data_IF_356125418198
#
_entry.id   IF_356125418198
#
_cell.length_a   1.000
_cell.length_b   1.000
_cell.length_c   1.000
_cell.angle_alpha   90.00
_cell.angle_beta   90.00
_cell.angle_gamma   90.00
#
_symmetry.space_group_name_H-M   'P 1'
#
loop_
_entity.id
_entity.type
_entity.pdbx_description
1 polymer ?
#
# COMPACT_ATOMS: atom_id res chain seq x y z
N UNK A 1 -15.33 -18.16 -17.16
CA UNK A 1 -15.43 -16.92 -17.47
C UNK A 1 -16.24 -17.03 -19.21
N UNK A 2 -17.47 -16.77 -19.04
CA UNK A 2 -17.31 -17.23 -21.02
C UNK A 2 -17.19 -15.34 -21.66
N UNK A 3 -17.17 -14.59 -20.76
CA UNK A 3 -16.95 -13.36 -21.41
C UNK A 3 -15.31 -12.96 -21.63
N UNK A 4 -14.69 -13.87 -20.79
CA UNK A 4 -12.94 -13.69 -21.34
C UNK A 4 -12.66 -13.92 -22.48
N UNK A 5 -13.37 -14.98 -23.19
CA UNK A 5 -13.08 -15.91 -24.14
C UNK A 5 -13.56 -15.11 -25.66
N UNK A 6 -14.24 -13.77 -25.24
CA UNK A 6 -15.01 -13.32 -26.40
C UNK A 6 -14.48 -11.64 -26.17
N UNK A 7 -13.44 -11.78 -26.05
CA UNK A 7 -12.94 -10.21 -25.54
C UNK A 7 -14.11 -9.18 -25.05
N UNK A 8 -15.23 -9.70 -23.68
CA UNK A 8 -16.25 -9.01 -23.30
C UNK A 8 -16.75 -8.91 -24.61
N UNK A 9 -17.37 -9.30 -25.15
CA UNK A 9 -18.20 -8.61 -26.09
C UNK A 9 -19.42 -8.49 -25.87
N UNK A 10 -19.78 -9.24 -24.81
CA UNK A 10 -21.09 -9.14 -23.88
C UNK A 10 -20.84 -8.00 -22.87
N UNK A 11 -20.13 -6.93 -22.87
CA UNK A 11 -20.19 -5.93 -21.96
C UNK A 11 -21.62 -5.32 -20.95
N UNK A 12 -22.19 -4.87 -22.18
CA UNK A 12 -23.72 -4.51 -22.07
C UNK A 12 -24.03 -4.96 -20.57
N UNK A 13 -24.30 -6.39 -21.01
CA UNK A 13 -24.62 -7.58 -20.31
C UNK A 13 -24.02 -7.66 -18.98
N UNK A 14 -22.88 -7.89 -18.81
CA UNK A 14 -22.35 -7.80 -17.73
C UNK A 14 -22.48 -6.59 -17.06
N UNK A 15 -22.13 -5.28 -17.76
CA UNK A 15 -22.66 -4.05 -16.91
C UNK A 15 -24.26 -4.26 -16.28
N UNK A 16 -24.85 -4.50 -17.10
CA UNK A 16 -26.23 -4.74 -16.68
C UNK A 16 -26.60 -5.69 -15.40
N UNK A 17 -25.74 -6.86 -15.09
CA UNK A 17 -25.43 -7.33 -14.28
C UNK A 17 -25.26 -6.95 -12.74
N UNK A 18 -23.97 -5.85 -13.00
CA UNK A 18 -23.66 -5.02 -11.76
C UNK A 18 -24.47 -4.02 -11.29
N UNK A 19 -24.99 -3.57 -12.32
CA UNK A 19 -26.38 -1.99 -12.06
C UNK A 19 -26.90 -3.04 -11.09
N UNK A 20 -27.87 -3.89 -11.89
CA UNK A 20 -28.69 -4.66 -10.82
C UNK A 20 -28.15 -5.78 -9.62
N UNK A 21 -27.41 -5.95 -9.19
CA UNK A 21 -26.73 -6.18 -7.78
C UNK A 21 -26.60 -4.72 -7.05
N UNK A 22 -26.09 -4.14 -7.49
CA UNK A 22 -26.03 -2.57 -6.63
C UNK A 22 -27.43 -2.01 -6.31
N UNK A 23 -28.26 -2.24 -7.43
CA UNK A 23 -29.70 -1.30 -7.49
C UNK A 23 -30.58 -2.53 -6.65
N UNK A 24 -30.23 -3.72 -6.30
CA UNK A 24 -31.55 -4.61 -5.93
C UNK A 24 -30.79 -5.32 -4.22
N UNK A 25 -29.36 -5.07 -3.98
CA UNK A 25 -28.82 -5.35 -2.76
C UNK A 25 -28.15 -4.75 -2.16
N UNK A 26 -27.68 -3.43 -2.62
CA UNK A 26 -26.82 -2.16 -2.34
C UNK A 26 -25.28 -2.44 -2.66
N UNK A 27 -25.33 -3.71 -3.25
CA UNK A 27 -23.73 -4.06 -3.30
C UNK A 27 -22.89 -2.65 -4.13
N UNK A 28 -22.01 -2.42 -3.39
CA UNK A 28 -20.87 -1.06 -4.09
C UNK A 28 -19.45 -1.49 -4.38
N UNK A 29 -19.07 -2.47 -4.02
CA UNK A 29 -17.87 -3.05 -3.81
C UNK A 29 -17.76 -4.51 -5.06
N UNK A 30 -17.07 -4.10 -5.99
CA UNK A 30 -16.95 -5.20 -7.05
C UNK A 30 -15.28 -5.66 -7.12
N UNK A 31 -15.05 -7.03 -6.69
CA UNK A 31 -13.66 -7.41 -6.73
C UNK A 31 -14.00 -8.34 -8.53
N UNK A 32 -13.31 -7.00 -9.20
CA UNK A 32 -12.56 -8.21 -10.64
C UNK A 32 -11.51 -8.71 -10.60
N UNK A 33 -11.46 -10.54 -10.60
CA UNK A 33 -10.95 -11.18 -10.48
C UNK A 33 -10.17 -12.17 -11.28
N UNK A 34 -9.13 -12.47 -11.73
CA UNK A 34 -9.27 -13.38 -12.91
C UNK A 34 -9.22 -12.90 -14.85
N UNK A 35 -9.04 -11.80 -14.69
CA UNK A 35 -9.05 -11.08 -16.46
C UNK A 35 -7.87 -10.82 -16.38
N UNK A 36 -7.94 -11.56 -17.89
CA UNK A 36 -6.64 -11.52 -18.58
C UNK A 36 -7.37 -10.65 -19.87
N UNK A 37 -6.40 -9.52 -20.00
CA UNK A 37 -7.09 -8.41 -21.28
C UNK A 37 -5.98 -9.03 -22.80
N UNK A 38 -6.74 -9.55 -23.41
CA UNK A 38 -5.46 -10.30 -24.45
C UNK A 38 -5.50 -9.53 -25.69
N UNK A 39 -6.87 -8.55 -26.00
CA UNK A 39 -6.38 -7.74 -27.25
C UNK A 39 -6.76 -6.23 -27.14
N UNK A 40 -6.67 -5.30 -27.76
CA UNK A 40 -7.31 -3.58 -27.85
C UNK A 40 -8.53 -3.71 -27.80
N UNK A 41 -9.38 -4.70 -27.85
CA UNK A 41 -10.49 -4.59 -28.28
C UNK A 41 -11.98 -5.28 -26.80
N UNK A 42 -10.85 -6.04 -26.18
CA UNK A 42 -11.15 -6.40 -24.80
C UNK A 42 -10.80 -5.02 -23.59
N UNK A 43 -9.79 -4.40 -23.75
CA UNK A 43 -9.64 -3.60 -23.43
C UNK A 43 -10.71 -2.44 -23.27
N UNK A 44 -10.81 -2.11 -24.77
CA UNK A 44 -12.03 -1.26 -24.51
C UNK A 44 -13.23 -1.59 -24.82
N UNK A 45 -13.98 -2.77 -24.62
CA UNK A 45 -14.88 -3.31 -23.83
C UNK A 45 -14.85 -3.44 -22.45
N UNK A 46 -14.07 -3.72 -22.01
CA UNK A 46 -14.06 -3.14 -20.28
C UNK A 46 -14.34 -1.54 -19.91
N UNK A 47 -13.54 -1.00 -20.54
CA UNK A 47 -13.55 0.22 -20.09
C UNK A 47 -15.33 0.68 -20.40
N UNK A 48 -15.54 0.36 -21.26
CA UNK A 48 -17.24 0.70 -21.50
C UNK A 48 -18.13 -0.09 -20.95
N UNK A 49 -17.75 -1.38 -20.29
CA UNK A 49 -18.43 -2.01 -18.93
C UNK A 49 -18.17 -1.01 -17.41
N UNK A 50 -16.80 -0.16 -17.50
CA UNK A 50 -16.74 -0.15 -16.59
C UNK A 50 -17.72 1.30 -16.27
N UNK A 51 -17.16 1.90 -17.15
CA UNK A 51 -18.09 3.50 -17.56
C UNK A 51 -19.67 3.61 -17.60
N UNK A 52 -19.68 1.97 -18.03
CA UNK A 52 -21.22 2.04 -18.05
C UNK A 52 -21.83 1.99 -16.56
N UNK A 53 -21.47 1.25 -15.66
CA UNK A 53 -21.79 1.02 -14.38
C UNK A 53 -21.20 2.22 -13.46
N UNK A 54 -20.49 2.86 -13.51
CA UNK A 54 -19.91 4.28 -12.79
C UNK A 54 -21.60 5.43 -13.11
N UNK A 55 -21.67 5.43 -14.43
CA UNK A 55 -22.35 6.34 -14.88
C UNK A 55 -23.97 6.06 -14.43
N UNK A 56 -24.12 4.55 -14.46
CA UNK A 56 -25.68 3.95 -13.71
C UNK A 56 -26.04 4.42 -12.44
N UNK A 57 -24.92 3.99 -11.69
CA UNK A 57 -24.67 4.16 -9.98
C UNK A 57 -24.43 5.19 -9.47
N UNK A 58 -24.43 6.73 -10.21
CA UNK A 58 -23.80 7.89 -9.75
C UNK A 58 -22.05 8.10 -8.88
N UNK A 59 -20.95 6.69 -9.52
CA UNK A 59 -20.04 6.68 -8.92
C UNK A 59 -19.57 6.48 -7.98
N UNK A 60 -20.74 5.70 -7.11
CA UNK A 60 -21.33 4.69 -6.06
C UNK A 60 -20.65 3.16 -5.89
N UNK A 61 -20.26 2.75 -7.21
CA UNK A 61 -19.97 1.43 -7.27
C UNK A 61 -18.31 1.77 -7.22
N UNK A 62 -17.62 0.93 -6.29
CA UNK A 62 -15.77 0.65 -6.40
C UNK A 62 -15.55 -0.17 -6.63
N UNK A 63 -14.86 -0.55 -8.41
CA UNK A 63 -14.01 -1.33 -8.45
C UNK A 63 -12.41 -2.00 -7.46
N UNK A 64 -12.71 -3.22 -7.13
CA UNK A 64 -11.41 -3.54 -6.96
C UNK A 64 -10.76 -4.88 -7.99
N UNK A 65 -9.54 -4.00 -8.41
CA UNK A 65 -9.26 -4.26 -10.15
C UNK A 65 -7.68 -5.38 -8.83
N UNK A 66 -7.89 -6.80 -9.64
CA UNK A 66 -6.87 -7.60 -9.03
C UNK A 66 -5.71 -7.58 -10.46
N UNK A 67 -4.57 -7.23 -9.76
CA UNK A 67 -3.48 -7.40 -10.33
C UNK A 67 -2.42 -8.51 -10.28
N UNK A 68 -2.94 -9.42 -9.70
CA UNK A 68 -1.90 -10.49 -9.06
C UNK A 68 -1.10 -11.50 -10.17
N UNK A 69 -1.60 -11.86 -11.67
CA UNK A 69 -1.43 -12.60 -12.36
C UNK A 69 -0.59 -12.13 -13.04
N UNK A 70 0.51 -12.50 -14.03
CA UNK A 70 1.23 -12.69 -14.90
C UNK A 70 1.48 -11.69 -16.01
N UNK A 71 -0.25 -11.27 -16.24
CA UNK A 71 -0.47 -11.09 -17.59
C UNK A 71 -1.47 -9.81 -17.82
N UNK A 72 -1.46 -8.92 -16.66
CA UNK A 72 -2.85 -8.32 -16.44
C UNK A 72 -2.19 -6.66 -16.76
N UNK A 73 -1.60 -6.53 -17.55
CA UNK A 73 -0.83 -5.38 -18.11
C UNK A 73 -1.68 -4.13 -18.07
N UNK A 74 -2.90 -4.21 -17.97
CA UNK A 74 -3.88 -2.81 -18.47
C UNK A 74 -4.08 -2.47 -17.34
N UNK A 75 -4.03 -3.12 -15.87
CA UNK A 75 -4.43 -2.44 -14.21
C UNK A 75 -3.99 -1.42 -14.36
N UNK A 76 -2.97 -0.66 -14.62
CA UNK A 76 -2.63 0.89 -14.64
C UNK A 76 -3.63 1.91 -14.86
N UNK A 77 -4.10 1.53 -16.28
CA UNK A 77 -4.64 2.21 -17.33
C UNK A 77 -6.45 2.20 -16.63
N UNK A 78 -6.59 1.52 -15.60
CA UNK A 78 -8.06 0.84 -15.16
C UNK A 78 -7.77 1.68 -13.90
N UNK A 79 -6.74 2.28 -13.26
CA UNK A 79 -6.67 2.71 -12.15
C UNK A 79 -7.46 3.98 -11.36
N UNK A 80 -7.99 4.67 -12.73
CA UNK A 80 -9.51 5.37 -12.53
C UNK A 80 -10.95 5.32 -12.14
N UNK A 81 -10.74 3.53 -12.51
CA UNK A 81 -12.04 3.09 -12.00
C UNK A 81 -12.48 2.28 -10.62
N UNK A 82 -11.08 2.69 -9.55
CA UNK A 82 -10.81 1.99 -8.31
C UNK A 82 -9.69 1.57 -7.64
N UNK A 83 -9.79 1.11 -7.27
CA UNK A 83 -8.56 0.23 -6.48
C UNK A 83 -7.84 -1.37 -7.06
N UNK A 84 -6.67 -0.81 -7.08
CA UNK A 84 -6.02 -1.92 -7.65
C UNK A 84 -5.42 -2.99 -6.06
N UNK A 85 -6.02 -4.14 -6.36
CA UNK A 85 -5.38 -4.90 -5.59
C UNK A 85 -4.39 -6.11 -5.90
N UNK A 86 -3.31 -6.06 -5.15
CA UNK A 86 -1.63 -6.65 -5.09
C UNK A 86 -1.82 -8.02 -4.07
N UNK A 87 -1.86 -8.85 -4.24
CA UNK A 87 -2.46 -10.13 -3.80
C UNK A 87 -0.27 -10.63 -3.29
N UNK A 88 0.56 -11.12 -2.70
CA UNK A 88 1.49 -11.21 -2.93
C UNK A 88 2.03 -12.88 -2.39
N UNK A 89 0.30 -13.79 -2.35
CA UNK A 89 0.57 -15.01 -2.70
C UNK A 89 1.66 -15.84 -1.27
N UNK A 90 1.69 -15.04 -0.72
CA UNK A 90 2.03 -15.91 0.49
C UNK A 90 1.30 -16.29 1.62
N UNK A 91 0.06 -16.24 1.69
CA UNK A 91 -0.98 -17.11 2.51
C UNK A 91 -1.05 -18.40 2.02
N UNK A 92 -1.35 -18.98 0.70
CA UNK A 92 -1.17 -20.41 0.54
C UNK A 92 -0.50 -21.10 -0.23
N UNK A 93 0.84 -20.59 -0.67
CA UNK A 93 1.92 -21.12 -1.15
C UNK A 93 3.22 -21.05 -0.65
N UNK A 94 3.57 -19.81 -0.78
CA UNK A 94 5.09 -19.67 -0.20
C UNK A 94 4.97 -18.90 0.86
N UNK A 95 6.78 -18.47 0.69
CA UNK A 95 7.46 -18.28 1.45
C UNK A 95 7.17 -16.77 1.11
N UNK A 96 7.40 -15.42 1.84
CA UNK A 96 7.24 -14.10 1.71
C UNK A 96 8.29 -13.45 2.71
N UNK A 97 9.25 -12.31 1.66
CA UNK A 97 9.66 -12.02 2.74
C UNK A 97 9.39 -10.13 2.71
N UNK A 98 9.26 -9.47 4.14
CA UNK A 98 7.72 -8.82 4.53
C UNK A 98 8.52 -7.52 3.17
N UNK A 99 10.21 -7.26 2.71
CA UNK A 99 10.47 -6.71 2.38
C UNK A 99 9.55 -6.48 1.01
N UNK A 100 9.21 -7.20 0.11
CA UNK A 100 9.00 -7.45 -0.94
C UNK A 100 7.76 -6.83 -0.69
N UNK A 101 6.63 -6.76 0.47
CA UNK A 101 5.61 -6.37 0.14
C UNK A 101 5.58 -4.41 0.19
N UNK A 102 6.41 -3.93 1.23
CA UNK A 102 7.05 -2.58 1.12
C UNK A 102 7.84 -2.07 -0.68
N UNK A 103 8.55 -3.13 -0.96
CA UNK A 103 9.48 -2.93 -2.49
C UNK A 103 8.05 -2.68 -3.31
N UNK A 104 7.16 -3.85 -3.64
CA UNK A 104 6.09 -3.42 -4.63
C UNK A 104 5.35 -1.98 -4.48
N UNK A 105 5.07 -1.80 -3.09
CA UNK A 105 4.85 -0.35 -3.09
C UNK A 105 5.47 0.71 -3.65
N UNK A 106 7.05 0.93 -2.91
CA UNK A 106 8.05 1.57 -2.89
C UNK A 106 8.39 1.65 -4.99
N UNK A 107 7.76 0.31 -5.41
CA UNK A 107 8.42 0.67 -6.93
C UNK A 107 7.38 1.76 -7.53
N UNK A 108 6.21 0.64 -7.43
CA UNK A 108 4.61 0.84 -7.98
C UNK A 108 3.55 2.66 -7.49
N UNK A 109 4.44 2.95 -6.15
CA UNK A 109 3.85 4.47 -6.11
C UNK A 109 4.31 5.80 -6.92
N UNK A 110 5.31 5.16 -7.75
CA UNK A 110 6.26 6.27 -8.99
C UNK A 110 5.04 6.37 -9.52
N UNK A 111 4.24 5.28 -10.20
CA UNK A 111 3.53 5.19 -11.32
C UNK A 111 1.58 5.26 -11.36
N UNK A 112 1.34 4.96 -9.85
CA UNK A 112 0.37 4.69 -9.74
C UNK A 112 0.07 5.14 -8.37
N UNK A 113 -0.78 5.84 -8.36
CA UNK A 113 -1.25 6.57 -7.10
C UNK A 113 -1.54 5.91 -5.60
N UNK A 114 -0.49 5.68 -4.77
CA UNK A 114 0.02 4.83 -3.62
C UNK A 114 -1.86 4.70 -2.93
N UNK A 115 -2.17 5.65 -2.72
CA UNK A 115 -3.66 5.36 -1.88
C UNK A 115 -4.37 4.41 -3.21
N UNK A 116 -4.52 3.87 -3.98
CA UNK A 116 -5.67 3.29 -5.00
C UNK A 116 -4.90 1.71 -5.26
N UNK A 117 -3.40 1.55 -4.27
CA UNK A 117 -2.79 0.36 -4.46
C UNK A 117 -3.19 -0.45 -2.98
N UNK A 118 -4.09 -1.70 -3.10
CA UNK A 118 -4.33 -2.72 -2.13
C UNK A 118 -3.55 -3.12 -1.86
N UNK A 119 -2.87 -3.69 -0.52
CA UNK A 119 -1.68 -4.32 -0.25
C UNK A 119 -1.97 -5.59 0.30
N UNK A 120 -2.01 -6.51 0.82
CA UNK A 120 -1.72 -7.21 1.30
C UNK A 120 -0.49 -7.23 2.55
N UNK A 121 -0.89 -7.52 4.29
CA UNK A 121 -0.02 -7.50 4.77
C UNK A 121 -0.22 -8.79 5.73
N UNK A 122 1.62 -9.85 5.98
CA UNK A 122 2.05 -11.27 6.12
C UNK A 122 1.24 -11.46 7.62
N UNK A 123 0.43 -12.54 7.30
CA UNK A 123 0.30 -13.18 8.27
C UNK A 123 1.60 -14.31 8.44
N UNK A 124 2.19 -14.07 8.98
CA UNK A 124 3.37 -14.31 9.71
C UNK A 124 3.27 -15.88 10.12
N UNK A 125 1.97 -16.10 10.93
CA UNK A 125 1.79 -17.78 11.67
C UNK A 125 1.81 -18.53 10.09
N UNK A 126 1.55 -18.23 9.22
CA UNK A 126 0.98 -19.05 7.99
C UNK A 126 2.56 -19.53 7.28
N UNK A 127 2.81 -21.15 7.40
CA UNK A 127 3.58 -21.60 6.71
C UNK A 127 5.24 -21.58 6.83
N UNK A 128 4.98 -21.13 8.51
CA UNK A 128 6.31 -20.75 9.13
C UNK A 128 7.29 -22.14 8.98
N UNK A 129 7.22 -23.11 8.35
CA UNK A 129 8.37 -24.09 8.23
C UNK A 129 9.09 -23.82 7.26
N UNK A 130 8.54 -23.19 6.22
CA UNK A 130 9.21 -22.80 4.78
C UNK A 130 10.74 -21.77 4.63
N UNK A 131 10.86 -20.22 5.91
CA UNK A 131 11.68 -19.80 5.85
C UNK A 131 12.06 -19.77 7.06
N UNK A 132 12.30 -21.03 7.90
CA UNK A 132 12.59 -21.29 9.04
C UNK A 132 14.18 -20.84 9.48
N UNK A 133 14.47 -19.96 10.39
CA UNK A 133 16.01 -19.71 10.50
C UNK A 133 16.39 -18.95 8.76
N UNK A 134 15.89 -18.09 8.39
CA UNK A 134 16.45 -16.88 7.41
C UNK A 134 16.39 -15.69 8.32
N UNK A 135 17.10 -15.07 7.41
CA UNK A 135 17.59 -13.75 7.86
C UNK A 135 16.21 -12.53 7.77
N UNK A 136 15.76 -12.93 6.87
CA UNK A 136 14.37 -12.04 6.28
C UNK A 136 13.13 -13.00 6.75
N UNK A 137 13.05 -13.97 7.63
CA UNK A 137 12.19 -14.96 7.77
C UNK A 137 10.99 -14.44 8.43
N UNK A 138 9.37 -14.10 8.21
CA UNK A 138 8.49 -13.33 9.32
C UNK A 138 8.46 -13.95 10.16
N UNK A 139 9.19 -14.96 11.14
CA UNK A 139 9.39 -14.79 12.05
C UNK A 139 10.32 -13.99 12.99
N UNK A 140 11.08 -13.02 12.36
CA UNK A 140 12.17 -12.16 12.69
C UNK A 140 11.21 -10.71 12.87
N UNK A 141 10.18 -10.67 12.17
CA UNK A 141 9.55 -9.10 12.49
C UNK A 141 8.08 -9.52 13.49
N UNK A 142 8.11 -8.08 13.85
CA UNK A 142 6.85 -7.77 15.14
C UNK A 142 5.95 -7.55 13.63
N UNK A 143 4.77 -8.02 14.33
CA UNK A 143 2.99 -8.10 13.35
C UNK A 143 2.88 -6.32 13.22
N UNK A 144 2.97 -6.08 14.29
CA UNK A 144 2.83 -4.46 13.67
C UNK A 144 3.75 -3.51 12.70
N UNK A 145 4.82 -3.91 12.55
CA UNK A 145 6.11 -3.96 11.32
C UNK A 145 5.41 -4.23 10.25
N UNK A 146 4.82 -5.58 9.90
CA UNK A 146 4.39 -6.14 8.94
C UNK A 146 2.74 -5.22 8.36
N UNK A 147 2.28 -4.92 9.37
CA UNK A 147 1.01 -4.03 9.11
C UNK A 147 1.75 -3.23 8.27
N UNK A 148 2.73 -2.26 9.81
CA UNK A 148 3.03 -0.94 8.62
C UNK A 148 3.91 -0.46 7.17
N UNK A 149 4.45 -1.97 7.00
CA UNK A 149 4.99 -2.16 5.65
C UNK A 149 3.73 -1.62 4.44
N UNK A 150 2.51 -1.36 4.90
CA UNK A 150 1.32 -1.19 3.73
C UNK A 150 1.03 0.04 4.03
N UNK A 151 1.20 0.69 4.92
CA UNK A 151 0.61 2.27 5.15
C UNK A 151 0.50 3.46 4.21
N UNK A 152 1.34 3.35 3.33
CA UNK A 152 1.55 3.82 1.80
C UNK A 152 0.86 4.13 1.08
N UNK A 153 -0.26 2.79 0.86
CA UNK A 153 -1.20 1.92 0.04
C UNK A 153 -2.50 2.06 1.12
N UNK A 154 -3.05 1.11 0.94
CA UNK A 154 -4.56 0.50 1.17
C UNK A 154 -4.15 -1.01 2.11
N UNK A 155 -3.75 -0.81 3.67
CA UNK A 155 -3.78 -2.13 3.98
C UNK A 155 -5.32 -3.26 4.03
N UNK A 156 -4.62 -4.76 3.63
CA UNK A 156 -5.41 -5.51 3.59
C UNK A 156 -5.08 -6.60 4.44
N UNK A 157 -6.11 -6.88 5.20
CA UNK A 157 -6.12 -8.48 6.21
C UNK A 157 -6.75 -9.32 5.31
N UNK A 158 -5.82 -9.98 4.73
CA UNK A 158 -6.21 -11.44 3.32
C UNK A 158 -5.42 -12.28 4.21
N UNK A 159 -6.37 -12.72 5.12
CA UNK A 159 -5.35 -14.03 6.25
C UNK A 159 -6.67 -15.01 6.45
N UNK A 160 -6.49 -16.00 6.73
CA UNK A 160 -7.26 -16.52 7.40
C UNK A 160 -7.35 -16.05 9.24
N UNK A 161 -8.48 -15.96 9.58
CA UNK A 161 -9.32 -15.57 10.90
C UNK A 161 -9.27 -16.83 11.96
N UNK A 162 -8.50 -18.17 11.26
CA UNK A 162 -8.87 -18.81 12.33
C UNK A 162 -7.47 -19.27 13.04
N UNK A 163 -7.47 -19.47 14.66
CA UNK A 163 -6.25 -20.12 14.99
C UNK A 163 -5.72 -18.87 15.27
N UNK A 164 -5.37 -17.78 15.36
CA UNK A 164 -4.49 -16.50 15.67
C UNK A 164 -4.10 -16.51 16.68
N UNK A 165 -2.17 -16.27 16.98
CA UNK A 165 -2.54 -15.91 18.38
C UNK A 165 -2.74 -14.82 18.64
N UNK A 166 -2.43 -14.44 20.29
CA UNK A 166 -3.00 -13.55 20.64
C UNK A 166 -2.38 -11.62 20.42
N UNK A 167 -0.94 -12.14 19.49
CA UNK A 167 -0.13 -10.86 19.13
C UNK A 167 -1.35 -10.63 17.77
N UNK A 168 -2.07 -11.16 17.22
CA UNK A 168 -2.44 -10.86 15.92
C UNK A 168 -3.85 -10.10 16.23
N UNK A 169 -4.30 -10.03 18.00
CA UNK A 169 -5.35 -8.50 18.20
C UNK A 169 -4.87 -7.32 18.54
N UNK A 170 -3.68 -7.14 18.42
CA UNK A 170 -3.11 -5.99 18.58
C UNK A 170 -2.92 -4.96 17.64
N UNK A 171 -3.24 -5.58 15.85
CA UNK A 171 -3.79 -5.24 15.05
C UNK A 171 -4.97 -4.08 15.22
N UNK A 172 -5.97 -4.27 16.21
CA UNK A 172 -6.86 -3.00 16.64
C UNK A 172 -6.21 -2.20 17.04
N UNK A 173 -5.59 -2.37 18.04
CA UNK A 173 -5.06 -0.50 18.29
C UNK A 173 -4.10 -0.18 17.44
N UNK A 174 -3.38 -0.88 16.51
CA UNK A 174 -2.50 -0.08 15.14
C UNK A 174 -3.49 0.76 13.81
N UNK A 175 -4.53 -0.15 13.48
CA UNK A 175 -5.55 0.01 12.69
C UNK A 175 -6.26 1.11 13.17
N UNK A 176 -6.89 1.24 14.74
CA UNK A 176 -7.58 2.75 15.20
C UNK A 176 -6.55 4.00 15.54
N UNK A 177 -5.29 3.38 15.58
CA UNK A 177 -4.16 4.72 15.57
C UNK A 177 -4.29 5.31 13.96
N UNK A 178 -3.57 4.52 13.07
CA UNK A 178 -3.84 4.67 11.36
C UNK A 178 -4.78 5.61 10.96
N UNK A 179 -5.94 5.31 11.29
CA UNK A 179 -7.15 5.75 10.62
C UNK A 179 -7.45 7.27 11.16
N UNK A 180 -6.69 7.85 12.25
CA UNK A 180 -7.03 8.82 12.65
C UNK A 180 -6.20 9.98 11.67
N UNK A 181 -5.07 9.22 11.25
CA UNK A 181 -4.68 10.42 9.92
C UNK A 181 -4.53 9.75 8.57
N UNK A 182 -5.24 8.38 8.33
CA UNK A 182 -4.81 7.87 6.99
C UNK A 182 -5.74 8.83 6.04
N UNK A 183 -6.82 9.00 6.46
CA UNK A 183 -7.63 10.49 4.88
C UNK A 183 -6.63 10.80 4.95
N UNK A 184 -6.03 12.04 5.84
CA UNK A 184 -5.47 13.27 5.73
C UNK A 184 -3.89 12.77 5.22
N UNK A 185 -3.55 11.92 5.36
CA UNK A 185 -2.05 11.27 4.68
C UNK A 185 -2.63 10.98 2.98
N UNK A 186 -3.37 10.20 3.22
CA UNK A 186 -3.78 9.99 1.37
C UNK A 186 -3.93 11.02 0.77
N UNK A 187 -4.48 12.22 1.11
CA UNK A 187 -5.26 13.44 0.42
C UNK A 187 -3.58 13.85 -0.18
N UNK A 188 -2.45 13.55 0.42
CA UNK A 188 -1.30 14.42 -0.22
C UNK A 188 -0.93 13.30 -1.20
N UNK A 189 0.10 13.92 -2.31
CA UNK A 189 0.99 12.55 -2.86
C UNK A 189 1.77 12.15 -2.33
N UNK A 190 1.61 10.43 -2.62
CA UNK A 190 2.52 9.55 -1.84
C UNK A 190 3.72 9.57 -2.72
N UNK A 191 4.84 9.61 -2.15
CA UNK A 191 6.07 9.22 -3.16
C UNK A 191 7.08 8.07 -2.41
N UNK A 192 7.81 7.62 -2.67
CA UNK A 192 8.92 6.77 -2.09
C UNK A 192 9.92 8.22 -1.53
N UNK A 193 10.32 7.40 -0.43
CA UNK A 193 12.01 7.88 -0.31
C UNK A 193 13.02 7.43 0.30
N UNK A 194 13.89 7.54 0.56
CA UNK A 194 15.31 6.95 0.70
C UNK A 194 15.42 5.77 -0.46
N UNK A 195 16.13 4.77 0.10
CA UNK A 195 16.58 3.65 -0.74
C UNK A 195 15.36 2.80 -0.83
N UNK A 196 15.67 1.65 -2.47
CA UNK A 196 14.66 0.84 -2.44
C UNK A 196 14.64 -0.39 -1.57
N UNK A 197 13.35 -0.60 -1.20
CA UNK A 197 13.67 -1.81 -0.07
C UNK A 197 14.25 -3.17 -0.37
N UNK A 198 14.90 -3.93 0.46
CA UNK A 198 16.03 -4.59 -0.34
C UNK A 198 15.87 -5.93 1.04
N UNK A 199 15.24 -5.39 2.12
CA UNK A 199 15.57 -6.49 3.36
C UNK A 199 16.74 -5.54 4.26
N UNK A 200 17.14 -4.73 3.87
CA UNK A 200 18.28 -4.59 4.11
C UNK A 200 18.65 -2.64 4.68
N UNK A 201 17.21 -2.19 3.88
CA UNK A 201 17.63 -0.20 3.27
C UNK A 201 17.07 0.56 4.51
N UNK A 202 17.09 1.62 4.22
CA UNK A 202 16.58 2.43 5.21
C UNK A 202 15.72 3.54 3.76
N UNK A 203 14.33 2.99 4.05
CA UNK A 203 13.64 3.18 3.00
C UNK A 203 11.84 3.82 3.76
N UNK A 204 11.64 4.37 2.76
CA UNK A 204 9.63 5.03 3.03
C UNK A 204 9.24 5.53 2.08
N UNK A 205 8.04 6.20 2.72
CA UNK A 205 7.54 7.04 2.28
C UNK A 205 7.01 8.73 2.38
N UNK A 206 7.04 9.75 1.26
CA UNK A 206 6.16 10.60 1.86
C UNK A 206 4.95 11.19 1.14
N UNK A 207 4.55 11.48 1.88
CA UNK A 207 2.98 12.03 1.71
C UNK A 207 3.27 13.62 1.43
N UNK A 208 3.38 14.10 0.37
CA UNK A 208 3.69 15.62 -0.05
C UNK A 208 2.40 16.45 0.12
N UNK A 209 2.31 17.43 1.25
CA UNK A 209 1.21 18.91 1.22
C UNK A 209 2.13 20.11 0.84
N UNK A 210 1.73 21.10 0.83
CA UNK A 210 2.16 22.36 0.34
C UNK A 210 3.28 22.46 0.98
N UNK A 211 3.28 22.67 2.92
CA UNK A 211 4.40 23.10 4.10
C UNK A 211 3.94 22.12 5.18
N UNK A 212 3.21 20.88 4.89
CA UNK A 212 3.03 19.48 5.69
C UNK A 212 3.05 18.51 5.07
N UNK A 213 2.89 17.35 6.07
CA UNK A 213 2.64 15.72 5.12
C UNK A 213 2.85 14.87 6.34
N UNK A 214 3.47 13.45 6.07
CA UNK A 214 3.67 12.31 6.51
C UNK A 214 4.98 12.04 6.33
N UNK A 215 5.78 11.21 7.02
CA UNK A 215 7.19 10.44 6.31
C UNK A 215 6.75 9.21 6.88
N UNK A 216 7.14 8.29 6.36
CA UNK A 216 7.01 6.61 6.55
C UNK A 216 8.36 6.47 6.48
N UNK A 217 9.18 6.21 7.44
CA UNK A 217 10.79 5.58 7.60
C UNK A 217 10.53 4.21 8.24
N UNK A 218 11.31 3.36 7.50
CA UNK A 218 11.67 2.05 8.17
C UNK A 218 13.07 1.92 7.50
N UNK A 219 13.52 1.36 8.70
CA UNK A 219 14.69 0.35 8.97
C UNK A 219 14.68 -0.73 9.04
N UNK A 220 14.97 -1.35 7.87
CA UNK A 220 15.15 -3.31 7.57
C UNK A 220 16.01 -3.43 8.58
N UNK A 221 16.52 -4.79 8.36
CA UNK A 221 17.60 -5.37 8.66
C UNK A 221 19.01 -4.47 8.68
N UNK A 222 19.29 -3.25 8.83
CA UNK A 222 20.26 -1.86 8.48
C UNK A 222 20.81 -2.37 9.95
N UNK A 223 22.00 -2.61 10.15
CA UNK A 223 23.17 -2.61 11.58
C UNK A 223 22.95 -1.19 11.83
N UNK A 224 23.39 0.19 11.02
CA UNK A 224 23.18 1.20 11.78
C UNK A 224 21.71 1.74 12.24
N UNK A 225 21.56 2.71 13.86
CA UNK A 225 20.35 2.95 14.18
C UNK A 225 20.04 4.39 14.09
N UNK A 226 20.83 4.86 12.71
CA UNK A 226 20.81 6.48 12.56
C UNK A 226 21.35 6.72 11.49
N UNK A 227 20.45 7.20 10.12
CA UNK A 227 21.27 7.37 9.13
C UNK A 227 20.24 8.80 8.47
N UNK A 228 21.09 9.54 7.77
CA UNK A 228 20.18 10.65 6.61
C UNK A 228 19.48 10.02 5.11
N UNK A 229 18.26 10.15 5.34
CA UNK A 229 17.17 9.46 4.73
C UNK A 229 17.03 10.62 3.62
N UNK A 230 17.13 10.61 2.08
CA UNK A 230 16.67 11.21 1.32
C UNK A 230 15.36 11.83 1.17
N UNK A 231 14.55 12.40 1.19
CA UNK A 231 13.40 13.13 0.98
C UNK A 231 13.34 14.23 0.16
N UNK A 232 11.62 14.29 0.11
CA UNK A 232 11.28 15.33 -1.23
C UNK A 232 11.09 16.74 -0.85
N UNK A 233 11.70 17.15 0.49
CA UNK A 233 11.67 18.13 1.38
C UNK A 233 12.39 19.30 0.89
N UNK A 234 12.55 20.71 0.77
CA UNK A 234 13.57 21.56 0.01
C UNK A 234 14.56 21.48 1.13
N UNK A 235 15.51 21.73 0.62
CA UNK A 235 16.85 22.36 1.07
C UNK A 235 16.94 23.32 2.34
N UNK A 236 17.82 22.66 3.07
CA UNK A 236 17.39 24.26 4.12
C UNK A 236 16.61 24.66 5.16
N UNK A 237 15.30 23.66 5.04
CA UNK A 237 14.26 24.45 5.49
C UNK A 237 14.21 23.72 6.99
N UNK A 238 13.53 24.06 7.78
CA UNK A 238 13.30 24.07 8.72
C UNK A 238 12.13 22.69 9.45
N UNK A 239 12.21 21.45 9.58
CA UNK A 239 11.05 20.78 9.63
C UNK A 239 10.73 20.04 10.90
N UNK A 240 9.92 20.56 11.42
CA UNK A 240 8.86 19.84 12.84
C UNK A 240 8.40 18.22 13.11
N UNK A 241 9.08 16.98 13.27
CA UNK A 241 8.37 16.35 13.32
C UNK A 241 8.20 16.02 14.42
N UNK A 242 6.51 14.96 14.54
CA UNK A 242 6.15 14.36 15.75
C UNK A 242 5.55 12.97 15.46
N UNK A 243 6.24 12.10 15.75
CA UNK A 243 5.81 10.75 15.57
C UNK A 243 4.29 10.07 15.72
N UNK A 244 3.54 9.56 15.31
CA UNK A 244 2.32 8.93 15.39
C UNK A 244 1.99 7.52 15.39
N UNK A 245 3.10 6.94 14.88
CA UNK A 245 3.23 5.53 15.23
C UNK A 245 4.57 4.89 14.87
N UNK A 246 4.66 3.74 15.44
CA UNK A 246 6.18 3.49 15.55
C UNK A 246 7.09 3.94 16.91
N UNK A 247 8.89 3.70 16.23
CA UNK A 247 9.32 4.21 17.37
C UNK A 247 10.14 5.06 17.64
N UNK A 248 10.08 6.12 16.18
CA UNK A 248 10.79 7.49 16.20
C UNK A 248 10.45 8.43 17.81
N UNK A 249 11.41 9.32 17.65
CA UNK A 249 11.50 10.16 18.40
C UNK A 249 10.94 11.62 17.93
N UNK A 250 10.24 12.61 18.86
CA UNK A 250 10.11 13.63 18.21
C UNK A 250 11.16 14.10 17.88
N UNK A 251 11.13 15.57 16.64
CA UNK A 251 12.35 16.03 16.35
C UNK A 251 12.40 17.27 15.50
N UNK A 252 13.14 18.00 15.91
CA UNK A 252 12.95 19.36 14.53
C UNK A 252 14.47 19.51 14.45
N UNK A 253 14.52 19.45 13.11
CA UNK A 253 15.94 19.74 12.12
C UNK A 253 16.12 20.66 10.98
N UNK A 254 17.01 20.54 10.36
CA UNK A 254 16.78 21.58 9.12
C UNK A 254 17.22 20.29 8.03
N UNK A 255 16.69 20.37 7.23
CA UNK A 255 17.13 19.53 5.60
C UNK A 255 18.04 19.98 5.50
N UNK A 256 18.83 19.06 5.22
CA UNK A 256 20.52 19.13 4.39
C UNK A 256 20.44 18.63 2.79
N UNK A 257 21.27 19.15 2.00
CA UNK A 257 21.48 18.66 0.86
C UNK A 257 20.46 17.46 0.65
N UNK A 258 19.56 17.76 -0.82
CA UNK A 258 18.25 16.83 -1.83
C UNK A 258 17.59 16.72 -0.25
N UNK A 259 17.42 17.80 0.42
CA UNK A 259 15.98 17.10 1.69
C UNK A 259 16.60 16.42 2.49
N UNK A 260 17.67 16.18 2.73
CA UNK A 260 18.34 15.21 3.61
C UNK A 260 17.81 15.61 5.39
N UNK A 261 17.06 14.16 6.02
CA UNK A 261 16.76 14.47 7.12
C UNK A 261 17.48 13.01 8.00
N UNK A 262 18.14 13.46 9.04
CA UNK A 262 18.53 12.70 9.94
C UNK A 262 18.06 12.10 10.87
N UNK A 263 17.56 10.43 10.26
CA UNK A 263 16.65 9.68 11.46
C UNK A 263 17.39 8.78 11.91
N UNK A 264 16.98 8.34 13.20
CA UNK A 264 16.98 7.19 14.35
C UNK A 264 15.84 6.51 14.86
N UNK A 265 16.15 4.84 14.30
CA UNK A 265 15.14 4.19 14.85
C UNK A 265 16.09 3.04 15.58
N UNK A 266 15.47 3.00 16.66
CA UNK A 266 15.91 1.85 18.02
C UNK A 266 16.51 0.73 17.58
N UNK A 267 16.14 -0.52 17.16
CA UNK A 267 15.51 -1.78 16.58
C UNK A 267 15.81 -1.92 14.93
N UNK A 268 16.61 -2.63 14.30
CA UNK A 268 16.02 -3.13 13.50
C UNK A 268 14.77 -3.55 12.91
N UNK A 269 14.04 -3.57 11.56
CA UNK A 269 12.78 -4.22 11.35
C UNK A 269 12.28 -3.15 12.27
N UNK A 270 12.21 -1.86 12.50
CA UNK A 270 11.56 -0.78 13.13
C UNK A 270 11.35 0.05 12.22
N UNK A 271 9.88 0.88 12.09
CA UNK A 271 9.36 1.95 11.64
C UNK A 271 9.40 3.12 12.67
N UNK A 272 8.52 4.04 11.89
CA UNK A 272 8.19 5.52 12.42
C UNK A 272 7.42 6.25 11.38
N UNK A 273 5.96 6.65 11.55
CA UNK A 273 5.30 7.24 11.14
C UNK A 273 4.95 8.88 11.81
N UNK A 274 5.61 9.83 10.69
CA UNK A 274 5.75 11.20 11.80
C UNK A 274 4.84 12.37 10.86
N UNK A 275 3.94 12.75 11.62
CA UNK A 275 3.27 14.49 10.74
C UNK A 275 4.59 15.18 11.09
N UNK A 276 4.72 15.53 9.76
CA UNK A 276 5.79 16.75 9.34
C UNK A 276 5.31 17.75 8.97
N UNK A 277 5.75 19.64 9.55
CA UNK A 277 5.10 20.73 9.03
C UNK A 277 6.48 21.91 8.91
N UNK A 278 6.79 22.29 7.77
CA UNK A 278 7.68 23.01 7.67
C UNK A 278 8.22 24.56 7.87
N UNK A 279 8.69 24.83 8.95
CA UNK A 279 8.54 26.32 9.46
C UNK A 279 9.19 27.14 8.66
N UNK A 280 8.12 27.74 8.25
CA UNK A 280 8.74 29.21 7.36
C UNK A 280 9.85 30.01 8.56
N UNK A 281 10.71 30.09 7.48
CA UNK A 281 11.79 31.35 8.09
C UNK A 281 10.61 32.72 7.89
N UNK A 282 10.15 32.88 9.37
CA UNK A 282 9.81 34.50 9.28
C UNK A 282 10.42 35.60 8.84
#
# INVERSE_FOLDING_TARGET
NPSIQNDFADWQKDAQALISLYREYGIKIFKIDGLTIPSKEAETNLHRLFNKVLEETDEEVIFNLDATASRRGGYHMFNEYGNIFLENRYTDWQNYYPYWTLRNLWMLSKYVPAEKLQIEFLNKWRNTDKNKGEVFAPENYSFEYLFATTLAGQPLAWMEGTNLPEEAFTLREHTEAYKKFQHDMHSGTILPIGDEPSGRSWTGFQSLKKDRGYLIVYRENHPEGTTEVDTWLPEGVTVRCIPLMGHGKAMTAVTGKKGRLEISLPSINDYVVYKYEIKNKR
#
